data_IF_391909141905
#
_entry.id   IF_391909141905
#
_cell.length_a   1.000
_cell.length_b   1.000
_cell.length_c   1.000
_cell.angle_alpha   90.00
_cell.angle_beta   90.00
_cell.angle_gamma   90.00
#
_symmetry.space_group_name_H-M   'P 1'
#
loop_
_entity.id
_entity.type
_entity.pdbx_description
1 polymer ?
#
# COMPACT_ATOMS: atom_id res chain seq x y z
N UNK A 1 -1.70 -17.57 -13.63
CA UNK A 1 -2.99 -17.59 -14.68
C UNK A 1 -3.95 -16.84 -14.40
N UNK A 2 -4.68 -17.14 -13.06
CA UNK A 2 -5.75 -16.18 -12.79
C UNK A 2 -5.27 -14.22 -12.36
N UNK A 3 -4.06 -14.44 -11.54
CA UNK A 3 -3.48 -13.02 -11.26
C UNK A 3 -2.97 -12.27 -12.43
N UNK A 4 -2.54 -12.92 -13.50
CA UNK A 4 -2.32 -12.84 -15.01
C UNK A 4 -3.54 -12.01 -16.04
N UNK A 5 -4.56 -12.47 -15.61
CA UNK A 5 -5.64 -12.12 -16.29
C UNK A 5 -6.64 -11.08 -15.83
N UNK A 6 -6.02 -11.04 -14.43
CA UNK A 6 -6.67 -9.87 -13.83
C UNK A 6 -5.86 -8.35 -13.89
N UNK A 7 -4.58 -8.70 -14.17
CA UNK A 7 -3.87 -7.72 -14.40
C UNK A 7 -3.78 -7.00 -15.65
N UNK A 8 -4.33 -8.16 -16.72
CA UNK A 8 -4.75 -7.21 -18.10
C UNK A 8 -6.14 -5.98 -18.03
N UNK A 9 -6.63 -5.60 -16.83
CA UNK A 9 -7.45 -4.48 -16.71
C UNK A 9 -6.47 -3.75 -15.99
N UNK A 10 -6.39 -2.26 -17.51
CA UNK A 10 -5.35 -1.01 -17.24
C UNK A 10 -5.82 -0.70 -15.62
N UNK A 11 -6.97 -0.25 -14.76
CA UNK A 11 -6.77 -0.09 -13.46
C UNK A 11 -6.36 -1.39 -12.90
N UNK A 12 -6.16 -2.30 -12.85
CA UNK A 12 -5.82 -3.15 -12.08
C UNK A 12 -4.09 -2.89 -11.38
N UNK A 13 -3.77 -2.86 -10.16
CA UNK A 13 -2.61 -2.49 -10.02
C UNK A 13 -1.37 -3.56 -9.75
N UNK A 14 -2.16 -4.64 -8.84
CA UNK A 14 -1.64 -5.93 -8.60
C UNK A 14 -2.87 -6.79 -8.13
N UNK A 15 -2.52 -8.03 -8.32
CA UNK A 15 -3.60 -8.88 -8.14
C UNK A 15 -2.82 -10.56 -7.48
N UNK A 16 -3.52 -11.01 -6.54
CA UNK A 16 -3.12 -12.34 -5.27
C UNK A 16 -4.29 -13.43 -5.49
N UNK A 17 -3.92 -14.52 -6.06
CA UNK A 17 -4.69 -15.85 -6.08
C UNK A 17 -4.92 -16.32 -4.76
N UNK A 18 -5.42 -16.94 -4.04
CA UNK A 18 -5.63 -17.71 -3.31
C UNK A 18 -6.08 -18.76 -3.46
N UNK A 19 -5.38 -20.09 -3.55
CA UNK A 19 -6.08 -21.47 -4.08
C UNK A 19 -6.39 -21.90 -2.74
N UNK A 20 -7.66 -22.52 -2.60
CA UNK A 20 -8.24 -23.59 -1.70
C UNK A 20 -9.15 -22.77 -0.63
N UNK A 21 -9.27 -21.26 -0.74
CA UNK A 21 -9.37 -20.37 0.54
C UNK A 21 -11.21 -20.53 1.12
N UNK A 22 -11.74 -20.94 -0.12
CA UNK A 22 -12.91 -21.61 0.20
C UNK A 22 -13.57 -23.28 0.09
N UNK A 23 -12.00 -23.85 0.07
CA UNK A 23 -11.95 -25.41 0.14
C UNK A 23 -11.37 -25.79 -1.07
N UNK A 24 -11.93 -27.14 -1.63
CA UNK A 24 -10.77 -27.62 -2.84
C UNK A 24 -11.64 -27.34 -3.66
N UNK A 25 -11.09 -26.86 -5.06
CA UNK A 25 -11.35 -26.15 -6.28
C UNK A 25 -11.70 -24.70 -6.22
N UNK A 26 -11.64 -24.09 -5.30
CA UNK A 26 -11.95 -22.73 -5.07
C UNK A 26 -10.42 -22.08 -5.46
N UNK A 27 -10.30 -21.12 -5.84
CA UNK A 27 -9.81 -19.77 -5.92
C UNK A 27 -10.54 -18.16 -5.35
N UNK A 28 -9.79 -17.66 -4.83
CA UNK A 28 -10.17 -16.29 -4.37
C UNK A 28 -9.25 -15.35 -5.13
N UNK A 29 -9.21 -14.43 -6.25
CA UNK A 29 -8.36 -13.69 -6.43
C UNK A 29 -8.62 -11.85 -5.85
N UNK A 30 -7.81 -11.80 -5.44
CA UNK A 30 -7.93 -10.13 -4.48
C UNK A 30 -7.23 -9.47 -5.78
N UNK A 31 -7.60 -8.22 -5.52
CA UNK A 31 -7.26 -6.90 -6.67
C UNK A 31 -7.36 -5.85 -5.82
N UNK A 32 -6.31 -5.02 -6.36
CA UNK A 32 -6.51 -3.79 -5.99
C UNK A 32 -6.05 -2.72 -7.14
N UNK A 33 -6.61 -1.46 -7.29
CA UNK A 33 -6.38 -0.61 -7.94
C UNK A 33 -5.57 0.64 -7.74
N UNK A 34 -4.61 0.98 -8.86
CA UNK A 34 -3.74 2.20 -8.47
C UNK A 34 -4.02 3.10 -7.18
N UNK A 35 -5.19 3.28 -7.71
CA UNK A 35 -6.42 4.53 -6.28
C UNK A 35 -6.50 3.63 -4.75
N UNK A 36 -6.16 2.13 -5.07
CA UNK A 36 -6.75 1.38 -3.83
C UNK A 36 -7.39 -0.07 -3.87
N UNK A 37 -7.94 0.04 -3.07
CA UNK A 37 -9.09 -1.04 -3.08
C UNK A 37 -10.63 -0.42 -4.34
N UNK A 38 -10.61 -1.47 -5.44
CA UNK A 38 -11.39 -1.43 -6.50
C UNK A 38 -12.96 -1.20 -5.69
N UNK A 39 -13.97 -0.81 -6.71
CA UNK A 39 -15.26 -0.50 -6.92
C UNK A 39 -15.71 -1.98 -7.42
N UNK A 40 -17.20 -2.24 -6.91
CA UNK A 40 -17.76 -3.50 -7.04
C UNK A 40 -18.18 -3.93 -8.82
N UNK A 41 -18.45 -3.07 -9.62
CA UNK A 41 -18.03 -2.65 -10.92
C UNK A 41 -16.73 -3.38 -11.64
N UNK A 42 -15.81 -3.09 -11.03
CA UNK A 42 -14.61 -3.17 -12.00
C UNK A 42 -14.67 -4.97 -11.21
N UNK A 43 -15.07 -5.25 -10.43
CA UNK A 43 -14.56 -6.93 -9.48
C UNK A 43 -15.36 -7.74 -10.15
N UNK A 44 -16.80 -7.18 -10.80
CA UNK A 44 -17.79 -7.79 -11.60
C UNK A 44 -17.43 -8.38 -12.78
N UNK A 45 -16.87 -7.27 -13.45
CA UNK A 45 -15.85 -7.33 -15.16
C UNK A 45 -15.12 -8.17 -14.72
N UNK A 46 -14.19 -8.84 -13.93
CA UNK A 46 -12.97 -9.27 -14.12
C UNK A 46 -13.67 -10.81 -13.67
N UNK A 47 -14.37 -10.59 -12.61
CA UNK A 47 -15.12 -11.78 -12.28
C UNK A 47 -15.59 -12.58 -13.54
N UNK A 48 -16.51 -11.71 -14.49
CA UNK A 48 -17.03 -12.23 -15.75
C UNK A 48 -16.20 -12.75 -16.51
N UNK A 49 -15.21 -11.92 -16.81
CA UNK A 49 -13.85 -12.01 -17.66
C UNK A 49 -12.85 -13.61 -16.83
N UNK A 50 -13.10 -14.05 -15.86
CA UNK A 50 -12.09 -14.88 -15.30
C UNK A 50 -13.18 -16.60 -15.50
N UNK A 51 -14.24 -15.62 -15.53
CA UNK A 51 -15.47 -17.18 -15.54
C UNK A 51 -15.22 -17.86 -16.74
N UNK A 52 -14.85 -17.15 -17.69
CA UNK A 52 -14.87 -17.51 -19.59
C UNK A 52 -13.86 -18.31 -19.80
N UNK A 53 -12.69 -17.90 -18.72
CA UNK A 53 -11.21 -18.85 -18.75
C UNK A 53 -11.03 -19.57 -17.91
N UNK A 54 -11.84 -19.88 -16.73
CA UNK A 54 -11.72 -20.74 -15.91
C UNK A 54 -11.52 -21.90 -15.94
N UNK A 55 -10.74 -23.09 -15.28
CA UNK A 55 -10.55 -24.59 -15.83
C UNK A 55 -11.73 -24.93 -14.96
N UNK A 56 -12.63 -26.22 -15.85
CA UNK A 56 -13.82 -26.70 -15.85
C UNK A 56 -14.43 -27.08 -14.04
N UNK A 57 -13.72 -27.44 -13.43
CA UNK A 57 -13.90 -27.51 -12.38
C UNK A 57 -13.13 -26.63 -10.78
N UNK A 58 -12.87 -25.19 -11.43
CA UNK A 58 -12.35 -24.50 -10.74
C UNK A 58 -13.47 -23.06 -10.17
N UNK A 59 -13.83 -22.99 -9.48
CA UNK A 59 -14.69 -21.91 -8.58
C UNK A 59 -13.53 -20.80 -8.32
N UNK A 60 -13.96 -19.54 -9.03
CA UNK A 60 -13.21 -18.85 -9.00
C UNK A 60 -14.14 -17.03 -8.56
N UNK A 61 -13.52 -16.49 -7.27
CA UNK A 61 -14.17 -15.32 -6.74
C UNK A 61 -13.48 -14.18 -6.65
N UNK A 62 -14.03 -12.78 -7.37
CA UNK A 62 -12.74 -11.84 -7.21
C UNK A 62 -13.20 -10.96 -6.25
N UNK A 63 -12.62 -10.65 -5.06
CA UNK A 63 -12.44 -9.77 -4.08
C UNK A 63 -11.73 -8.71 -3.62
N UNK A 64 -12.23 -7.41 -3.30
CA UNK A 64 -11.38 -6.42 -2.69
C UNK A 64 -10.82 -6.90 -1.51
N UNK A 65 -9.34 -6.42 -1.42
CA UNK A 65 -8.59 -7.12 -0.50
C UNK A 65 -8.96 -6.46 1.24
N UNK A 66 -8.76 -7.11 2.15
CA UNK A 66 -9.03 -5.86 3.27
C UNK A 66 -7.50 -5.21 3.48
N UNK A 67 -7.92 -4.08 3.75
CA UNK A 67 -7.23 -2.59 4.38
C UNK A 67 -6.63 -2.73 5.61
N UNK A 68 -5.27 -2.60 5.26
CA UNK A 68 -4.87 -2.48 6.84
C UNK A 68 -4.26 -1.16 6.92
N UNK A 69 -4.90 -0.34 7.57
CA UNK A 69 -3.91 1.21 7.98
C UNK A 69 -2.84 1.55 8.99
N UNK A 70 -1.89 2.06 8.07
CA UNK A 70 -1.16 2.05 9.10
C UNK A 70 -0.76 3.54 9.15
N UNK A 71 -0.89 3.92 10.37
CA UNK A 71 -0.36 5.86 10.91
C UNK A 71 0.93 5.75 10.86
N UNK A 72 1.65 6.89 10.10
CA UNK A 72 2.56 7.38 10.15
C UNK A 72 3.12 8.20 11.21
N UNK A 73 4.29 8.67 12.01
CA UNK A 73 4.47 9.42 13.04
C UNK A 73 5.92 9.65 12.61
N UNK A 74 6.05 11.01 12.14
CA UNK A 74 7.92 11.22 12.36
C UNK A 74 8.37 12.41 12.81
N UNK A 75 9.33 12.60 13.21
CA UNK A 75 9.85 14.26 13.73
C UNK A 75 11.24 14.15 12.33
N UNK A 76 10.98 15.68 12.13
CA UNK A 76 11.82 16.38 10.90
C UNK A 76 12.51 17.51 10.97
N UNK A 77 14.02 17.51 10.70
CA UNK A 77 14.56 18.43 10.66
C UNK A 77 15.10 19.39 8.69
N UNK A 78 13.95 20.71 9.08
CA UNK A 78 14.38 21.05 7.67
C UNK A 78 16.31 21.50 7.57
N UNK A 79 16.55 21.49 6.13
CA UNK A 79 17.67 21.87 5.99
C UNK A 79 17.77 24.06 5.94
N UNK A 80 18.60 24.29 6.12
CA UNK A 80 18.30 25.63 5.86
C UNK A 80 17.93 26.09 4.33
N UNK A 81 17.26 27.18 4.57
CA UNK A 81 16.27 27.98 2.96
C UNK A 81 15.12 26.91 3.26
N UNK A 82 14.73 26.17 3.69
CA UNK A 82 13.54 25.20 4.17
C UNK A 82 12.56 25.24 4.94
N UNK A 83 10.98 25.51 4.99
CA UNK A 83 10.55 25.68 6.02
C UNK A 83 9.74 24.22 6.36
N UNK A 84 9.39 24.20 7.40
CA UNK A 84 8.63 22.86 8.01
C UNK A 84 7.39 22.55 7.46
N UNK A 85 6.74 23.30 6.76
CA UNK A 85 5.53 23.24 6.26
C UNK A 85 5.95 23.06 4.50
N UNK A 86 6.90 23.27 4.03
CA UNK A 86 7.55 22.55 2.75
C UNK A 86 7.69 21.52 2.76
N UNK A 87 8.96 20.89 3.73
CA UNK A 87 9.11 19.38 4.17
C UNK A 87 7.75 18.47 4.83
N UNK A 88 7.20 18.98 5.32
CA UNK A 88 5.90 18.15 5.59
C UNK A 88 5.12 17.94 4.39
N UNK A 89 4.76 18.83 3.55
CA UNK A 89 3.88 18.65 2.73
C UNK A 89 4.22 17.77 1.34
N UNK A 90 5.67 18.34 1.54
CA UNK A 90 6.45 17.03 0.14
C UNK A 90 6.43 15.63 1.31
N UNK A 91 6.93 15.58 2.52
CA UNK A 91 6.74 14.01 3.11
C UNK A 91 5.63 13.64 2.82
N UNK A 92 4.14 14.07 2.99
CA UNK A 92 3.19 13.54 3.30
C UNK A 92 2.94 13.42 1.75
N UNK A 93 3.03 13.84 1.04
CA UNK A 93 3.06 13.47 -1.03
C UNK A 93 3.54 12.32 -1.41
N UNK A 94 5.03 12.46 -0.92
CA UNK A 94 5.86 11.06 -0.95
C UNK A 94 5.60 9.99 0.40
N UNK A 95 5.03 10.05 0.95
CA UNK A 95 4.41 8.61 1.46
C UNK A 95 2.92 8.19 1.07
N UNK A 96 2.03 9.08 0.58
CA UNK A 96 0.98 9.01 -0.59
C UNK A 96 1.18 7.90 -1.77
N UNK A 97 2.30 8.61 -2.67
CA UNK A 97 2.91 8.05 -3.88
C UNK A 97 3.14 7.01 -3.47
N UNK A 98 3.89 6.46 -2.27
CA UNK A 98 4.44 4.94 -2.04
C UNK A 98 2.85 4.24 -1.76
N UNK A 99 2.11 4.39 -0.86
CA UNK A 99 1.37 3.58 -0.09
C UNK A 99 0.14 3.60 -1.57
N UNK A 100 -0.30 2.93 -2.67
CA UNK A 100 -0.87 2.48 -3.57
C UNK A 100 -1.07 1.18 -3.86
N UNK A 101 -2.50 1.05 -4.52
CA UNK A 101 -2.53 -0.37 -5.00
C UNK A 101 -1.70 -1.62 -5.51
N UNK A 102 -0.34 -1.09 -5.66
CA UNK A 102 0.72 -1.77 -6.18
C UNK A 102 1.39 -2.70 -4.76
N UNK A 103 0.98 -2.37 -3.35
CA UNK A 103 1.45 -2.67 -2.21
C UNK A 103 0.77 -3.98 -1.77
N UNK A 104 -0.04 -4.31 -2.88
CA UNK A 104 -1.30 -5.41 -2.22
C UNK A 104 -0.28 -6.89 -1.63
N UNK A 105 -0.43 -7.46 -0.51
CA UNK A 105 0.52 -8.43 0.03
C UNK A 105 1.74 -8.08 0.38
N UNK A 106 2.24 -6.80 0.39
CA UNK A 106 3.52 -6.20 0.82
C UNK A 106 3.75 -5.96 1.96
N UNK A 107 4.66 -6.39 3.18
CA UNK A 107 4.67 -5.37 4.23
C UNK A 107 5.26 -4.54 3.56
N UNK A 108 5.17 -3.60 5.37
CA UNK A 108 5.75 -2.53 5.09
C UNK A 108 6.78 -2.50 5.97
N UNK A 109 8.36 -1.80 5.82
CA UNK A 109 9.11 -1.79 6.46
C UNK A 109 9.49 -0.59 6.66
N UNK A 110 9.97 -0.22 8.49
CA UNK A 110 10.38 0.90 8.76
C UNK A 110 11.34 1.61 8.15
N UNK A 111 12.45 0.58 7.62
CA UNK A 111 13.22 1.17 6.75
C UNK A 111 13.06 1.93 5.32
N UNK A 112 12.31 1.30 4.82
CA UNK A 112 11.60 2.06 3.60
C UNK A 112 10.95 3.56 4.26
N UNK A 113 9.79 3.23 5.30
CA UNK A 113 9.17 4.60 5.64
C UNK A 113 10.83 5.86 6.06
N UNK A 114 11.41 5.33 6.80
CA UNK A 114 12.36 6.38 6.65
C UNK A 114 13.18 6.79 5.56
N UNK A 115 13.40 6.12 4.70
CA UNK A 115 14.09 6.05 3.28
C UNK A 115 13.42 7.25 2.66
N UNK A 116 11.70 6.98 2.62
CA UNK A 116 11.26 8.08 1.97
C UNK A 116 11.28 9.31 2.69
N UNK A 117 10.83 9.35 3.72
CA UNK A 117 11.08 10.95 4.32
C UNK A 117 12.27 11.44 4.41
N UNK A 118 13.47 10.94 4.83
CA UNK A 118 15.19 11.17 4.73
C UNK A 118 15.06 11.82 2.80
N UNK A 119 14.82 11.51 2.18
CA UNK A 119 14.79 11.35 0.60
C UNK A 119 14.11 12.22 0.16
N UNK A 120 13.35 13.17 0.72
CA UNK A 120 12.32 14.24 0.68
C UNK A 120 13.71 15.40 0.19
N UNK A 121 13.19 16.10 -0.70
CA UNK A 121 14.11 17.49 -0.52
C UNK A 121 13.85 18.10 0.25
N UNK A 122 15.19 18.73 0.83
CA UNK A 122 15.00 20.19 2.25
C UNK A 122 14.51 19.40 3.25
N UNK A 123 14.55 18.03 3.33
CA UNK A 123 14.71 17.38 4.86
C UNK A 123 16.15 17.05 5.32
N UNK A 124 16.63 17.47 6.60
CA UNK A 124 17.88 17.57 7.03
C UNK A 124 18.16 15.96 7.94
N UNK A 125 17.38 15.75 8.09
CA UNK A 125 17.27 14.97 9.09
C UNK A 125 15.59 14.39 9.71
N UNK A 126 15.43 12.99 10.24
CA UNK A 126 14.19 12.71 10.14
C UNK A 126 14.39 11.27 11.33
N UNK A 127 13.46 11.21 12.10
CA UNK A 127 13.20 10.22 12.84
C UNK A 127 11.65 9.76 12.98
N UNK A 128 11.58 8.25 12.63
CA UNK A 128 10.70 7.67 12.55
C UNK A 128 9.50 6.94 13.91
N UNK A 129 8.91 7.36 14.51
CA UNK A 129 8.35 7.10 15.38
C UNK A 129 7.34 6.33 15.70
N UNK A 130 6.59 6.37 14.29
CA UNK A 130 5.69 5.01 14.09
C UNK A 130 5.71 4.75 12.65
N UNK A 131 5.58 3.41 12.08
CA UNK A 131 5.59 2.22 13.47
C UNK A 131 6.77 2.09 13.63
N UNK A 132 6.31 1.54 15.22
CA UNK A 132 7.94 1.26 15.91
C UNK A 132 8.62 -0.20 15.00
N UNK A 133 7.94 -0.92 14.51
CA UNK A 133 8.62 -2.39 14.09
C UNK A 133 7.75 -2.10 12.40
N UNK A 134 8.32 -3.06 11.65
CA UNK A 134 8.04 -3.56 10.59
C UNK A 134 6.61 -4.09 10.67
N UNK A 135 5.77 -4.14 9.24
CA UNK A 135 4.21 -4.43 9.22
C UNK A 135 4.31 -5.37 8.44
N UNK A 136 3.46 -6.55 8.93
CA UNK A 136 3.32 -7.91 8.21
C UNK A 136 2.17 -7.82 7.50
N UNK A 137 2.28 -8.18 6.50
CA UNK A 137 1.02 -7.86 5.33
C UNK A 137 0.48 -8.97 5.34
N UNK A 138 -0.88 -9.74 5.15
CA UNK A 138 -0.89 -10.88 4.46
C UNK A 138 -1.17 -10.94 2.96
N UNK A 139 -1.01 -11.55 2.09
CA UNK A 139 -1.60 -12.01 0.77
C UNK A 139 -2.45 -11.22 0.24
N UNK A 140 -3.83 -11.32 1.19
CA UNK A 140 -5.29 -10.58 0.77
C UNK A 140 -5.33 -9.68 1.48
N UNK A 141 -4.34 -9.09 2.01
CA UNK A 141 -4.35 -7.03 2.76
C UNK A 141 -3.32 -5.97 1.83
N UNK A 142 -4.47 -5.26 1.72
CA UNK A 142 -3.62 -3.99 1.08
C UNK A 142 -3.12 -2.85 2.09
N UNK A 143 -1.95 -2.31 2.46
CA UNK A 143 -1.60 -1.21 3.34
C UNK A 143 -2.08 -0.13 2.49
N UNK A 144 -2.44 0.45 3.57
CA UNK A 144 -3.17 2.16 3.30
C UNK A 144 -2.38 2.80 3.84
N UNK A 145 -2.29 4.02 3.82
CA UNK A 145 -1.77 5.40 4.23
C UNK A 145 -2.93 5.86 5.36
N UNK A 146 -2.81 5.34 6.91
CA UNK A 146 -3.67 6.31 7.99
C UNK A 146 -3.14 7.38 7.99
N UNK A 147 -3.57 8.19 8.97
CA UNK A 147 -2.76 9.07 9.47
C UNK A 147 -1.58 9.69 9.58
N UNK A 148 -1.19 10.78 9.37
CA UNK A 148 0.10 11.05 8.84
C UNK A 148 0.57 12.37 9.54
N UNK A 149 1.53 12.42 10.67
CA UNK A 149 1.62 13.22 12.18
C UNK A 149 3.50 13.39 11.74
N UNK A 150 3.62 15.11 11.22
CA UNK A 150 4.80 14.90 11.12
C UNK A 150 5.53 16.58 11.86
N UNK A 151 6.10 16.46 12.76
CA UNK A 151 6.89 17.57 14.00
C UNK A 151 8.20 17.82 13.52
N UNK A 152 8.27 19.01 14.00
CA UNK A 152 9.59 19.30 14.11
C UNK A 152 10.63 18.82 15.36
N UNK A 153 12.12 18.11 14.73
CA UNK A 153 12.69 18.15 16.12
C UNK A 153 13.23 18.85 16.42
N UNK A 154 12.87 18.48 18.11
CA UNK A 154 13.16 19.82 19.30
C UNK A 154 14.79 20.35 19.16
N UNK A 155 15.26 21.12 19.46
CA UNK A 155 16.59 21.62 19.23
C UNK A 155 17.34 20.91 20.32
N UNK A 156 16.96 20.35 21.10
CA UNK A 156 17.98 19.50 22.21
C UNK A 156 18.25 18.51 21.82
N UNK A 157 17.50 17.77 20.52
CA UNK A 157 17.65 16.36 20.17
C UNK A 157 18.74 16.16 19.38
N UNK A 158 19.26 17.21 18.69
CA UNK A 158 19.95 17.70 17.74
C UNK A 158 21.27 16.96 17.64
N UNK A 159 21.63 16.95 19.28
CA UNK A 159 23.32 16.90 19.42
C UNK A 159 23.40 15.84 18.91
#
# INVERSE_FOLDING_TARGET
FYEQEAMRFPTVASAKAVGRARGIGTVDVYVSTHAGAPEEKLLGEIAAALQKKREIAVDVAVKAPDEKTIPVRAELTAEQGWTMQEITDAATAALQAYFTGERLGEAVYTAKLASILYGVEGVKNCHLLAPEADVSVSATELPVLGAVTLTEIEAGEEA
#
